data_IF_443840320347
#
_entry.id   IF_443840320347
#
_cell.length_a   1.000
_cell.length_b   1.000
_cell.length_c   1.000
_cell.angle_alpha   90.00
_cell.angle_beta   90.00
_cell.angle_gamma   90.00
#
_symmetry.space_group_name_H-M   'P 1'
#
loop_
_entity.id
_entity.type
_entity.pdbx_description
1 polymer ?
#
# COMPACT_ATOMS: atom_id res chain seq x y z
N UNK A 1 47.71 -49.19 -18.06
CA UNK A 1 46.54 -49.59 -17.61
C UNK A 1 45.57 -49.35 -18.18
N UNK A 2 44.96 -49.93 -18.85
CA UNK A 2 43.26 -50.83 -19.08
C UNK A 2 42.42 -48.86 -18.51
N UNK A 3 41.66 -48.63 -19.42
CA UNK A 3 40.49 -49.26 -20.27
C UNK A 3 39.83 -48.24 -20.95
N UNK A 4 39.09 -49.17 -22.32
CA UNK A 4 38.40 -48.94 -23.21
C UNK A 4 37.41 -49.68 -23.12
N UNK A 5 36.33 -49.65 -23.74
CA UNK A 5 36.00 -48.79 -24.57
C UNK A 5 34.02 -48.01 -24.83
N UNK A 6 33.61 -47.91 -25.99
CA UNK A 6 32.11 -47.68 -27.02
C UNK A 6 31.44 -46.99 -26.43
N UNK A 7 30.79 -45.63 -27.09
CA UNK A 7 29.49 -45.78 -28.04
C UNK A 7 28.28 -46.14 -27.77
N UNK A 8 27.18 -45.33 -27.47
CA UNK A 8 25.91 -45.93 -28.03
C UNK A 8 25.25 -44.46 -28.82
N UNK A 9 25.00 -44.77 -29.72
CA UNK A 9 23.89 -43.70 -31.11
C UNK A 9 22.38 -43.91 -30.42
N UNK A 10 21.77 -43.15 -30.74
CA UNK A 10 20.79 -42.99 -31.31
C UNK A 10 19.77 -41.66 -31.28
N UNK A 11 19.48 -41.41 -32.43
CA UNK A 11 18.69 -40.03 -32.83
C UNK A 11 17.25 -40.90 -32.65
N UNK A 12 15.99 -40.21 -32.70
CA UNK A 12 14.42 -40.27 -32.86
C UNK A 12 13.90 -38.99 -32.61
N UNK A 13 13.66 -37.84 -33.19
CA UNK A 13 12.63 -38.01 -33.92
C UNK A 13 10.66 -38.05 -32.96
N UNK A 14 10.07 -36.57 -32.94
CA UNK A 14 8.96 -36.91 -33.09
C UNK A 14 7.65 -37.14 -32.38
N UNK A 15 6.78 -36.22 -31.89
CA UNK A 15 5.58 -36.19 -31.78
C UNK A 15 5.01 -34.75 -31.48
N UNK A 16 4.68 -34.36 -32.59
CA UNK A 16 3.97 -32.74 -33.33
C UNK A 16 2.83 -33.30 -33.26
N UNK A 17 1.89 -32.29 -32.53
CA UNK A 17 0.47 -32.38 -32.65
C UNK A 17 -0.79 -33.16 -32.08
N UNK A 18 -1.31 -32.15 -31.16
CA UNK A 18 -2.20 -31.79 -30.30
C UNK A 18 -2.49 -30.58 -29.53
N UNK A 19 -3.12 -29.35 -29.82
CA UNK A 19 -4.16 -29.14 -29.83
C UNK A 19 -4.05 -27.30 -30.42
N UNK A 20 -3.95 -27.04 -31.99
CA UNK A 20 -4.37 -25.84 -32.35
C UNK A 20 -5.84 -25.64 -32.71
N UNK A 21 -6.76 -25.71 -31.77
CA UNK A 21 -8.18 -26.01 -32.04
C UNK A 21 -8.59 -25.11 -30.56
N UNK A 22 -8.70 -24.47 -30.72
CA UNK A 22 -9.91 -23.33 -29.66
C UNK A 22 -9.28 -21.68 -29.82
N UNK A 23 -8.88 -21.22 -31.38
CA UNK A 23 -8.99 -19.99 -31.43
C UNK A 23 -9.88 -19.51 -32.93
N UNK A 24 -10.70 -20.44 -33.04
CA UNK A 24 -11.59 -20.17 -34.48
C UNK A 24 -13.02 -20.92 -34.34
N UNK A 25 -13.76 -19.98 -33.32
CA UNK A 25 -15.06 -20.54 -33.17
C UNK A 25 -15.93 -19.07 -32.98
N UNK A 26 -15.35 -18.00 -32.36
CA UNK A 26 -16.14 -17.22 -31.99
C UNK A 26 -15.99 -15.61 -33.06
N UNK A 27 -16.16 -15.93 -34.35
CA UNK A 27 -16.14 -14.85 -35.39
C UNK A 27 -16.77 -15.34 -36.66
N UNK A 28 -18.02 -14.77 -36.75
CA UNK A 28 -18.77 -14.90 -38.06
C UNK A 28 -19.71 -16.65 -38.51
N UNK A 29 -20.70 -15.87 -38.39
CA UNK A 29 -22.30 -15.70 -38.91
C UNK A 29 -23.14 -15.89 -38.09
N UNK A 30 -24.21 -14.83 -38.31
CA UNK A 30 -25.36 -14.43 -39.37
C UNK A 30 -25.69 -13.05 -39.51
N UNK A 31 -25.52 -12.39 -40.70
CA UNK A 31 -26.05 -12.09 -41.64
C UNK A 31 -26.77 -12.01 -42.63
N UNK A 32 -28.26 -12.05 -42.66
CA UNK A 32 -29.10 -12.22 -43.83
C UNK A 32 -30.46 -11.50 -43.35
N UNK A 33 -30.42 -10.02 -43.37
CA UNK A 33 -31.40 -9.56 -44.78
C UNK A 33 -32.42 -9.44 -44.75
N UNK A 34 -33.29 -8.05 -44.50
CA UNK A 34 -34.13 -7.49 -45.51
C UNK A 34 -35.70 -7.00 -44.81
N UNK A 35 -36.18 -5.92 -44.91
CA UNK A 35 -36.98 -4.46 -44.36
C UNK A 35 -38.40 -5.00 -45.33
N UNK A 36 -39.31 -3.87 -45.39
CA UNK A 36 -40.17 -3.24 -43.88
C UNK A 36 -41.77 -3.07 -43.61
N UNK A 37 -42.16 -2.77 -42.67
CA UNK A 37 -43.25 -1.74 -42.41
C UNK A 37 -44.79 -2.16 -42.29
N UNK A 38 -45.77 -1.36 -42.00
CA UNK A 38 -46.07 -0.33 -41.18
C UNK A 38 -46.91 -0.02 -39.94
N UNK A 39 -46.64 0.88 -39.46
CA UNK A 39 -47.61 1.34 -38.40
C UNK A 39 -48.85 0.92 -37.89
N UNK A 40 -48.94 0.88 -36.60
CA UNK A 40 -50.45 1.22 -35.50
C UNK A 40 -49.88 2.07 -34.58
N UNK A 41 -50.67 2.81 -34.81
CA UNK A 41 -50.71 3.53 -33.00
C UNK A 41 -51.63 3.24 -32.17
N UNK A 42 -51.82 3.18 -30.86
CA UNK A 42 -52.52 3.06 -30.11
C UNK A 42 -52.03 3.93 -29.22
N UNK A 43 -53.11 5.14 -29.03
CA UNK A 43 -53.07 6.26 -28.17
C UNK A 43 -53.96 5.73 -26.67
N UNK A 44 -53.70 6.41 -25.52
CA UNK A 44 -55.18 6.38 -24.27
C UNK A 44 -54.89 4.92 -23.77
N UNK A 45 -55.15 4.30 -22.58
CA UNK A 45 -54.84 5.71 -21.13
C UNK A 45 -54.58 4.80 -20.21
N UNK A 46 -54.59 5.71 -18.86
CA UNK A 46 -54.47 5.64 -17.64
C UNK A 46 -52.99 5.58 -16.87
N UNK A 47 -52.47 6.60 -16.02
CA UNK A 47 -51.91 6.45 -15.48
C UNK A 47 -52.54 6.11 -14.12
N UNK A 48 -51.39 5.35 -12.47
CA UNK A 48 -51.24 6.08 -11.71
C UNK A 48 -49.60 6.62 -11.43
N UNK A 49 -49.44 7.47 -11.38
CA UNK A 49 -48.26 8.10 -10.27
C UNK A 49 -48.43 7.21 -9.00
N UNK A 50 -47.00 6.40 -8.71
CA UNK A 50 -46.35 5.62 -7.31
C UNK A 50 -45.08 5.81 -8.00
N UNK A 51 -44.33 6.01 -6.78
CA UNK A 51 -43.06 6.30 -7.32
C UNK A 51 -42.09 5.54 -7.28
N UNK A 52 -40.99 5.67 -8.85
CA UNK A 52 -39.75 4.95 -8.96
C UNK A 52 -38.95 5.29 -8.08
N UNK A 53 -38.96 3.96 -6.23
CA UNK A 53 -37.75 4.01 -5.87
C UNK A 53 -36.70 3.12 -6.49
N UNK A 54 -35.30 3.45 -6.42
CA UNK A 54 -34.11 2.48 -6.65
C UNK A 54 -33.47 3.34 -7.60
N UNK A 55 -33.18 4.29 -7.48
CA UNK A 55 -31.47 4.54 -8.17
C UNK A 55 -31.45 4.34 -6.39
N UNK A 56 -30.34 2.99 -6.85
CA UNK A 56 -29.65 2.80 -5.51
C UNK A 56 -28.52 3.54 -5.68
N UNK A 57 -28.44 4.36 -4.44
CA UNK A 57 -27.41 5.29 -4.27
C UNK A 57 -26.18 4.43 -4.74
N UNK A 58 -24.69 5.13 -4.94
CA UNK A 58 -23.43 4.22 -5.51
C UNK A 58 -22.94 4.72 -4.31
N UNK A 59 -22.41 3.36 -3.07
CA UNK A 59 -21.82 3.80 -2.24
C UNK A 59 -20.73 5.04 -2.18
N UNK A 60 -21.18 6.19 -1.33
CA UNK A 60 -20.43 7.80 -0.99
C UNK A 60 -19.22 7.20 -0.72
N UNK A 61 -18.11 7.35 -1.35
CA UNK A 61 -16.76 7.33 -1.20
C UNK A 61 -16.62 7.96 0.59
N UNK A 62 -17.59 8.52 1.06
CA UNK A 62 -17.57 8.91 2.42
C UNK A 62 -17.24 8.08 3.67
N UNK A 63 -18.28 7.09 3.22
CA UNK A 63 -18.35 5.68 4.39
C UNK A 63 -17.59 5.37 4.78
N UNK A 64 -16.07 5.25 4.11
CA UNK A 64 -14.89 4.38 4.11
C UNK A 64 -13.47 4.52 4.33
N UNK A 65 -13.74 5.45 5.02
CA UNK A 65 -12.06 6.40 5.47
C UNK A 65 -12.74 6.39 7.24
N UNK A 66 -11.19 6.44 7.77
CA UNK A 66 -11.20 6.78 9.09
C UNK A 66 -9.58 7.71 9.31
N UNK A 67 -10.35 8.32 10.38
CA UNK A 67 -8.88 9.32 10.79
C UNK A 67 -7.88 8.27 11.54
N UNK A 68 -6.49 9.11 11.53
CA UNK A 68 -5.51 8.21 12.06
C UNK A 68 -4.44 9.71 12.47
N UNK A 69 -3.49 9.30 13.15
CA UNK A 69 -2.22 10.34 13.63
C UNK A 69 -1.54 10.45 13.25
N UNK A 70 -0.94 11.15 12.63
CA UNK A 70 1.07 11.09 12.16
C UNK A 70 1.63 12.00 12.89
N UNK A 71 3.00 11.82 13.51
CA UNK A 71 3.37 12.42 14.22
C UNK A 71 4.51 12.98 13.35
N UNK A 72 4.63 14.18 13.19
CA UNK A 72 5.57 14.90 12.55
C UNK A 72 6.80 15.69 13.82
N UNK A 73 7.81 16.71 13.17
CA UNK A 73 8.49 17.11 13.85
C UNK A 73 7.89 18.40 14.16
N UNK A 74 7.93 18.83 15.11
CA UNK A 74 7.60 20.60 15.54
C UNK A 74 8.12 21.96 14.70
N UNK A 75 7.55 23.09 14.76
CA UNK A 75 8.41 23.96 13.81
C UNK A 75 9.50 24.74 14.39
N UNK A 76 9.42 24.38 15.83
CA UNK A 76 11.01 24.43 16.67
C UNK A 76 11.97 23.46 16.41
N UNK A 77 11.63 22.53 15.78
CA UNK A 77 12.81 21.38 15.56
C UNK A 77 13.01 20.41 17.33
N UNK A 78 11.94 20.70 18.26
CA UNK A 78 12.41 19.93 19.10
C UNK A 78 11.78 18.46 19.67
N UNK A 79 10.79 18.20 19.39
CA UNK A 79 9.55 17.32 19.81
C UNK A 79 8.44 16.86 18.48
N UNK A 80 7.91 15.99 18.69
CA UNK A 80 6.95 15.32 17.67
C UNK A 80 5.39 16.07 17.86
N UNK A 81 4.80 16.17 17.00
CA UNK A 81 3.49 16.82 16.66
C UNK A 81 2.55 15.79 16.58
N UNK A 82 1.73 15.79 16.57
CA UNK A 82 0.90 14.86 15.51
C UNK A 82 -0.47 15.75 15.50
N UNK A 83 -0.50 15.41 13.92
CA UNK A 83 -1.25 15.92 13.02
C UNK A 83 -2.48 14.75 12.38
N UNK A 84 -4.02 14.54 12.57
CA UNK A 84 -4.86 14.27 12.18
C UNK A 84 -4.84 14.03 10.73
N UNK A 85 -4.66 13.00 9.91
CA UNK A 85 -5.10 12.34 8.72
C UNK A 85 -6.35 11.20 8.20
N UNK A 86 -6.62 11.30 7.54
CA UNK A 86 -8.08 10.33 6.86
C UNK A 86 -6.97 9.04 5.73
N UNK A 87 -7.84 7.88 6.13
CA UNK A 87 -6.80 6.95 5.61
C UNK A 87 -8.65 5.90 5.21
N UNK A 88 -8.24 5.24 3.89
CA UNK A 88 -9.17 4.03 3.93
C UNK A 88 -9.34 3.17 4.91
N UNK A 89 -10.41 2.73 5.55
CA UNK A 89 -10.83 1.36 6.05
C UNK A 89 -10.66 0.50 4.69
N UNK A 90 -9.80 -0.25 4.96
CA UNK A 90 -9.23 -1.18 4.48
C UNK A 90 -9.73 -2.67 5.49
N UNK A 91 -9.72 -4.20 4.87
CA UNK A 91 -9.89 -5.25 5.97
C UNK A 91 -8.61 -5.65 6.19
N UNK A 92 -7.31 -4.59 6.02
CA UNK A 92 -5.94 -5.60 6.98
C UNK A 92 -5.36 -4.58 7.39
N UNK A 93 -4.89 -5.25 8.49
CA UNK A 93 -3.67 -4.13 9.25
C UNK A 93 -2.44 -3.09 8.66
N UNK A 94 -2.30 -4.12 8.04
CA UNK A 94 -1.00 -4.50 7.00
C UNK A 94 -1.46 -3.13 6.01
N UNK A 95 -2.16 -3.27 5.55
CA UNK A 95 -2.74 -2.28 4.07
C UNK A 95 -2.83 -1.16 5.07
N UNK A 96 -3.48 -1.09 5.89
CA UNK A 96 -3.93 0.49 6.28
C UNK A 96 -2.55 0.95 6.89
N UNK A 97 -1.32 0.19 7.50
CA UNK A 97 -0.10 0.21 7.66
C UNK A 97 0.49 1.08 6.73
N UNK A 98 0.65 0.66 5.62
CA UNK A 98 1.26 1.05 4.48
C UNK A 98 0.87 2.21 3.91
N UNK A 99 -0.52 2.52 4.18
CA UNK A 99 -1.59 3.82 3.71
C UNK A 99 -0.86 5.00 4.74
N UNK A 100 -0.90 4.86 5.88
CA UNK A 100 -0.81 5.57 6.81
C UNK A 100 0.98 5.98 6.92
N UNK A 101 2.36 5.28 6.25
CA UNK A 101 3.45 5.29 5.70
C UNK A 101 3.57 6.36 4.75
N UNK A 102 3.05 6.13 3.82
CA UNK A 102 2.38 7.19 2.57
C UNK A 102 2.41 8.36 3.07
N UNK A 103 1.33 8.61 3.52
CA UNK A 103 1.10 9.80 4.23
C UNK A 103 1.89 10.41 4.81
N UNK A 104 2.55 9.99 5.55
CA UNK A 104 3.87 10.05 6.73
C UNK A 104 5.26 10.67 5.46
N UNK A 105 5.42 9.81 4.49
CA UNK A 105 6.33 10.15 3.40
C UNK A 105 6.10 11.19 2.69
N UNK A 106 4.68 11.57 2.36
CA UNK A 106 3.91 12.93 1.45
C UNK A 106 4.03 14.00 2.50
N UNK A 107 4.48 13.89 4.38
CA UNK A 107 5.09 15.28 4.77
C UNK A 107 4.10 15.75 5.53
N UNK A 108 3.70 16.46 6.44
CA UNK A 108 2.90 17.39 7.38
C UNK A 108 1.87 18.29 6.20
N UNK A 109 0.50 18.69 6.43
CA UNK A 109 0.23 19.49 5.52
C UNK A 109 -0.49 20.70 6.13
N UNK A 110 0.36 20.90 7.57
CA UNK A 110 0.55 22.28 8.63
C UNK A 110 1.50 22.93 8.65
N UNK A 111 1.82 23.45 9.54
CA UNK A 111 3.52 24.48 9.52
C UNK A 111 3.95 23.45 10.69
N UNK A 112 4.09 22.12 10.26
CA UNK A 112 5.13 21.24 11.19
C UNK A 112 6.28 20.61 10.15
N UNK A 113 6.92 20.25 10.57
CA UNK A 113 8.74 19.73 9.41
C UNK A 113 8.42 18.30 9.43
N UNK A 114 8.92 17.90 7.77
CA UNK A 114 8.72 16.31 7.39
C UNK A 114 9.97 15.80 8.22
N UNK A 115 9.70 14.12 8.78
CA UNK A 115 10.62 13.80 9.46
C UNK A 115 11.12 12.57 8.55
N UNK A 116 10.29 12.40 7.50
CA UNK A 116 10.76 11.58 6.27
C UNK A 116 11.35 12.01 5.11
N UNK A 117 12.65 11.45 4.36
CA UNK A 117 13.01 12.19 2.88
C UNK A 117 11.79 12.21 2.25
N UNK A 118 11.08 12.96 1.30
CA UNK A 118 10.18 13.19 0.14
C UNK A 118 10.68 11.99 -0.87
N UNK A 119 11.87 12.09 -0.69
CA UNK A 119 12.33 10.51 -1.91
C UNK A 119 12.06 9.42 -1.15
N UNK A 120 11.82 8.95 -0.28
CA UNK A 120 11.47 7.66 0.31
C UNK A 120 10.52 6.70 -0.21
N UNK A 121 11.00 5.98 -0.34
CA UNK A 121 9.62 4.72 -1.49
C UNK A 121 9.50 3.55 -0.14
N UNK A 122 8.38 3.37 -0.16
CA UNK A 122 8.04 2.26 1.05
C UNK A 122 7.90 1.02 0.18
N UNK A 123 8.38 -0.03 -0.04
CA UNK A 123 8.25 -1.57 -0.71
C UNK A 123 7.52 -2.30 0.47
N UNK A 124 7.43 -2.71 1.15
CA UNK A 124 6.78 -3.76 1.59
C UNK A 124 6.13 -3.15 2.86
N UNK A 125 5.41 -4.20 3.94
CA UNK A 125 5.04 -4.26 5.10
C UNK A 125 4.84 -5.66 5.45
N UNK A 126 5.07 -5.64 6.78
CA UNK A 126 4.83 -7.56 7.24
C UNK A 126 4.41 -6.99 8.36
N UNK A 127 3.27 -7.66 8.97
CA UNK A 127 3.28 -8.20 10.64
C UNK A 127 3.43 -9.85 11.29
N UNK A 128 4.51 -9.19 11.88
CA UNK A 128 4.69 -10.99 12.23
C UNK A 128 3.78 -11.26 13.34
N UNK A 129 4.04 -12.32 14.07
CA UNK A 129 2.87 -12.67 15.02
C UNK A 129 2.88 -12.69 16.61
N UNK A 130 4.15 -11.65 16.49
CA UNK A 130 4.91 -11.17 17.74
C UNK A 130 4.80 -9.83 17.83
N UNK A 131 3.70 -9.37 17.16
CA UNK A 131 3.34 -7.32 16.84
C UNK A 131 4.53 -6.94 16.39
N UNK A 132 5.60 -7.48 15.68
CA UNK A 132 6.38 -6.59 15.29
C UNK A 132 5.95 -6.42 13.96
N UNK A 133 5.92 -5.29 13.39
CA UNK A 133 6.04 -4.65 11.93
C UNK A 133 7.25 -4.61 11.44
N UNK A 134 7.37 -4.80 10.25
CA UNK A 134 8.93 -5.17 9.09
C UNK A 134 8.51 -3.92 8.14
N UNK A 135 9.16 -2.71 8.57
CA UNK A 135 8.80 -1.74 7.05
C UNK A 135 10.24 -1.96 6.14
N UNK A 136 9.63 -1.83 4.91
CA UNK A 136 11.54 -2.25 4.09
C UNK A 136 11.16 -1.07 3.49
N UNK A 137 11.62 -0.19 3.34
CA UNK A 137 11.95 1.05 2.17
C UNK A 137 12.98 0.71 1.27
N UNK A 138 13.30 1.55 0.38
CA UNK A 138 14.17 1.58 -0.52
C UNK A 138 15.15 2.35 -0.62
N UNK A 139 16.59 1.72 -0.90
CA UNK A 139 17.60 2.95 -0.44
C UNK A 139 17.58 4.39 -0.66
N UNK A 140 16.67 4.91 -1.12
CA UNK A 140 16.52 6.22 -0.65
C UNK A 140 16.27 6.89 0.11
N UNK A 141 15.50 5.93 1.02
CA UNK A 141 15.34 6.53 2.95
C UNK A 141 16.57 6.74 3.21
N UNK A 142 17.39 5.84 2.72
CA UNK A 142 18.86 6.14 3.61
C UNK A 142 19.37 7.39 3.16
N UNK A 143 20.15 7.30 1.96
CA UNK A 143 20.83 8.16 1.00
C UNK A 143 20.59 9.61 0.80
N UNK A 144 19.21 9.76 1.00
CA UNK A 144 18.20 10.90 0.82
C UNK A 144 18.13 11.38 2.24
N UNK A 145 18.68 10.99 3.18
CA UNK A 145 18.26 11.40 4.78
C UNK A 145 19.14 12.43 5.34
N UNK A 146 18.84 13.49 5.63
CA UNK A 146 19.64 14.97 6.05
C UNK A 146 20.99 14.33 7.01
N UNK A 147 20.71 13.46 8.07
CA UNK A 147 21.57 12.80 8.70
C UNK A 147 21.56 13.71 10.12
N UNK A 148 22.46 13.67 10.97
CA UNK A 148 22.47 13.90 12.46
C UNK A 148 21.41 13.07 13.26
N UNK A 149 22.16 13.52 14.20
CA UNK A 149 21.15 12.50 15.69
C UNK A 149 19.52 12.33 15.79
N UNK A 150 18.93 13.77 15.81
CA UNK A 150 18.07 14.98 16.20
C UNK A 150 17.12 13.98 14.94
N UNK A 151 17.65 14.47 13.50
CA UNK A 151 17.35 13.84 12.48
C UNK A 151 16.52 12.26 12.41
N UNK A 152 17.62 11.87 12.80
CA UNK A 152 17.76 10.48 13.09
C UNK A 152 17.16 9.63 13.81
N UNK A 153 16.56 10.52 14.83
CA UNK A 153 15.25 10.08 16.13
C UNK A 153 14.26 10.38 15.84
N UNK A 154 14.18 11.65 15.32
CA UNK A 154 12.75 12.11 14.80
C UNK A 154 11.67 11.06 13.51
N UNK A 155 12.69 11.03 12.85
CA UNK A 155 12.82 9.71 11.73
C UNK A 155 12.31 8.51 12.11
N UNK A 156 13.09 7.95 13.27
CA UNK A 156 12.35 6.19 13.91
C UNK A 156 11.20 6.63 14.55
N UNK A 157 11.35 7.78 15.19
CA UNK A 157 9.98 7.33 16.30
C UNK A 157 8.90 8.01 15.56
N UNK A 158 9.18 8.87 14.64
CA UNK A 158 7.41 9.53 13.61
C UNK A 158 7.05 8.21 13.08
N UNK A 159 8.07 7.36 12.69
CA UNK A 159 7.03 6.36 11.81
C UNK A 159 6.65 5.27 13.13
N UNK A 160 7.55 4.96 14.01
CA UNK A 160 7.28 4.20 15.21
C UNK A 160 6.02 4.35 15.95
N UNK A 161 6.18 5.74 16.14
CA UNK A 161 4.83 6.33 17.04
C UNK A 161 3.68 6.35 16.26
N UNK A 162 3.89 6.66 14.94
CA UNK A 162 2.68 6.72 14.02
C UNK A 162 1.76 5.19 14.42
N UNK A 163 3.02 4.03 13.93
CA UNK A 163 2.35 3.05 13.55
C UNK A 163 1.66 2.28 14.94
N UNK A 164 2.64 2.72 15.78
CA UNK A 164 2.22 1.93 17.23
C UNK A 164 0.93 2.46 17.82
N UNK A 165 0.45 4.23 17.77
CA UNK A 165 -0.39 4.80 17.95
C UNK A 165 -1.50 4.46 17.06
N UNK A 166 -1.74 4.44 16.19
CA UNK A 166 -2.79 3.63 14.90
C UNK A 166 -3.25 2.36 15.37
N UNK A 167 -2.48 1.64 15.50
CA UNK A 167 -2.64 0.28 14.96
C UNK A 167 -1.78 -1.11 16.54
N UNK A 168 -3.15 -1.28 17.42
CA UNK A 168 -2.90 -1.70 18.48
C UNK A 168 -2.33 -3.19 18.38
N UNK A 169 -1.89 -3.97 17.48
CA UNK A 169 -1.77 -5.14 16.80
C UNK A 169 -0.22 -4.79 16.53
N UNK A 170 0.61 -3.65 16.25
CA UNK A 170 1.66 -3.08 16.12
C UNK A 170 2.35 -3.00 17.41
N UNK A 171 3.30 -3.66 18.01
CA UNK A 171 3.35 -3.13 19.36
C UNK A 171 5.65 -2.52 19.24
N UNK A 172 5.94 -2.93 17.99
CA UNK A 172 7.07 -2.47 18.01
C UNK A 172 7.70 -2.50 16.17
N UNK A 173 8.25 -1.78 15.62
CA UNK A 173 8.70 -1.80 14.21
C UNK A 173 10.59 -2.12 14.14
N UNK A 174 10.39 -2.83 13.33
CA UNK A 174 11.98 -3.03 12.62
C UNK A 174 11.84 -2.71 10.98
N UNK A 175 12.74 -1.90 10.88
CA UNK A 175 13.03 -1.16 9.81
C UNK A 175 14.16 -1.38 8.91
N UNK A 176 14.22 -2.39 7.90
CA UNK A 176 14.60 -2.52 6.25
C UNK A 176 15.27 -1.65 5.67
N UNK A 177 16.11 -1.67 4.61
CA UNK A 177 16.47 -1.51 3.38
C UNK A 177 16.58 -2.60 2.35
N UNK A 178 15.95 -2.25 1.13
CA UNK A 178 15.87 -3.55 -0.03
C UNK A 178 15.92 -4.29 0.66
N UNK A 179 14.92 -4.96 1.79
CA UNK A 179 14.74 -6.51 2.53
C UNK A 179 15.86 -6.68 3.81
N UNK A 180 16.79 -5.41 3.16
CA UNK A 180 17.82 -6.06 4.40
C UNK A 180 17.81 -5.00 5.47
N UNK A 181 18.46 -6.17 6.75
CA UNK A 181 19.16 -5.29 7.89
C UNK A 181 20.31 -4.60 7.81
N UNK A 182 20.08 -3.22 8.94
CA UNK A 182 21.31 -2.30 8.29
C UNK A 182 21.55 -2.20 9.69
N UNK A 183 22.94 -1.97 10.23
CA UNK A 183 23.39 -1.28 11.46
C UNK A 183 23.05 -0.01 11.80
N UNK A 184 22.67 1.32 11.19
CA UNK A 184 22.80 2.61 11.02
C UNK A 184 21.73 2.92 9.95
N UNK A 185 20.55 4.15 10.41
CA UNK A 185 20.00 4.97 9.52
C UNK A 185 21.22 5.26 8.70
N UNK A 186 22.01 6.28 9.15
CA UNK A 186 22.95 6.97 8.52
C UNK A 186 24.63 6.65 9.53
N UNK A 187 23.87 7.31 10.83
CA UNK A 187 25.91 7.22 11.48
C UNK A 187 25.10 6.75 12.49
N UNK A 188 24.21 7.41 13.66
CA UNK A 188 23.95 7.74 14.89
C UNK A 188 22.73 6.26 15.55
N UNK A 189 22.08 6.77 14.81
CA UNK A 189 20.76 5.47 15.32
C UNK A 189 21.25 4.01 14.83
N UNK A 190 20.97 3.28 15.87
CA UNK A 190 21.31 1.64 15.48
C UNK A 190 19.53 1.21 15.00
N UNK A 191 19.72 0.88 13.57
CA UNK A 191 18.34 -0.06 13.29
C UNK A 191 18.90 -1.61 13.17
N UNK A 192 19.76 -2.05 13.62
CA UNK A 192 19.85 -3.80 13.92
C UNK A 192 18.99 -4.37 15.06
N UNK A 193 18.04 -3.42 15.69
CA UNK A 193 17.09 -3.48 16.76
C UNK A 193 15.39 -3.08 16.03
N UNK A 194 14.30 -3.53 16.98
CA UNK A 194 12.89 -3.10 16.29
C UNK A 194 13.00 -2.05 17.84
N UNK A 195 12.02 -1.10 17.34
CA UNK A 195 11.65 -0.18 18.17
C UNK A 195 10.12 0.17 18.89
N UNK A 196 10.12 -0.31 19.81
CA UNK A 196 9.30 0.08 20.22
C UNK A 196 8.27 1.86 20.93
N UNK A 197 7.22 2.48 20.64
CA UNK A 197 6.59 3.54 20.24
C UNK A 197 7.12 4.28 21.68
N UNK A 198 7.79 5.40 21.88
CA UNK A 198 8.06 6.67 22.69
C UNK A 198 7.58 7.84 22.79
N UNK A 199 6.44 7.45 23.23
CA UNK A 199 5.19 8.83 23.48
C UNK A 199 5.56 9.82 24.43
N UNK A 200 6.52 9.51 24.83
CA UNK A 200 7.86 10.90 25.57
C UNK A 200 8.04 11.97 25.00
N UNK A 201 8.18 11.73 23.39
CA UNK A 201 9.08 12.42 22.27
C UNK A 201 8.12 13.22 21.59
N UNK A 202 6.45 13.11 22.47
CA UNK A 202 5.35 13.66 21.31
C UNK A 202 5.16 14.55 22.64
N UNK A 203 5.32 15.93 21.89
CA UNK A 203 4.67 17.45 22.60
C UNK A 203 3.77 17.13 23.35
N UNK A 204 3.47 17.06 24.64
CA UNK A 204 2.74 17.01 25.69
C UNK A 204 1.35 18.66 25.42
N UNK A 205 0.67 18.76 24.64
CA UNK A 205 -0.26 19.56 24.21
C UNK A 205 -0.71 19.51 25.33
N UNK A 206 -0.82 20.84 26.52
CA UNK A 206 -1.56 21.06 27.48
C UNK A 206 -2.59 21.42 27.10
N UNK A 207 -3.97 20.46 26.77
CA UNK A 207 -4.77 21.46 26.39
C UNK A 207 -5.25 22.27 27.35
N UNK A 208 -5.36 23.70 27.12
CA UNK A 208 -6.09 24.87 27.29
C UNK A 208 -7.24 25.28 27.06
#
# INVERSE_FOLDING_TARGET
MNWTPRIVLTAAVGISALLIAVAIFWQVDIRRAATPAPAATQEQASSPETPALSRNPAPTEEGNQREVTLFFLSSDGEDLAPEPRKIFLTSSVTDQARQVIKELIDGPQSALLPTLPASAELREVYLASDHTAYVDFSRAFVDKHPGGSSAEIATVFSLVDTLAYNFPEIRRVKILVEGEERPTLKEHLDLSRAYVADMSLVSRQERR
#
